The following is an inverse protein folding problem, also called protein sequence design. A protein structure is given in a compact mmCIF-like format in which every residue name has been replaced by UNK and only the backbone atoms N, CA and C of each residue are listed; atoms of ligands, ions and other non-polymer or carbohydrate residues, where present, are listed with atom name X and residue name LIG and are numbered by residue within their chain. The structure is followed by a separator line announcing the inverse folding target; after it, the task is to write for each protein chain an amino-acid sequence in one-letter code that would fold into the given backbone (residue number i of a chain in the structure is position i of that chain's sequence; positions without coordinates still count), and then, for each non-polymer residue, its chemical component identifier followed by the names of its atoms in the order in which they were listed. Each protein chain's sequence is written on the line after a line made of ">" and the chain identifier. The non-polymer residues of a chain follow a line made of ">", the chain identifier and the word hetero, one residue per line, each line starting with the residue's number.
data_IF_794553549980
#
_entry.id   IF_794553549980
#
_cell.length_a   1.000
_cell.length_b   1.000
_cell.length_c   1.000
_cell.angle_alpha   90.00
_cell.angle_beta   90.00
_cell.angle_gamma   90.00
#
_symmetry.space_group_name_H-M   'P 1'
#
loop_
_entity.id
_entity.type
_entity.pdbx_description
1 polymer ?
#
# COMPACT_ATOMS: atom_id res chain seq x y z
N UNK A 1 24.07 -22.79 11.27
CA UNK A 1 23.56 -21.87 12.06
C UNK A 1 21.96 -21.59 11.93
N UNK A 2 21.39 -20.86 13.12
CA UNK A 2 19.86 -21.01 12.79
C UNK A 2 19.79 -19.61 11.68
N UNK A 3 20.37 -18.75 11.49
CA UNK A 3 20.07 -17.49 11.01
C UNK A 3 20.54 -18.04 9.38
N UNK A 4 21.63 -18.67 9.11
CA UNK A 4 21.64 -18.69 8.07
C UNK A 4 20.52 -19.53 6.98
N UNK A 5 20.14 -20.50 7.84
CA UNK A 5 18.78 -21.51 7.21
C UNK A 5 17.90 -20.59 6.83
N UNK A 6 17.64 -19.83 7.59
CA UNK A 6 16.22 -19.03 7.73
C UNK A 6 16.18 -17.91 6.67
N UNK A 7 17.51 -17.49 6.17
CA UNK A 7 17.60 -16.43 5.04
C UNK A 7 17.70 -17.21 3.64
N UNK A 8 18.24 -18.87 3.54
CA UNK A 8 18.29 -19.43 2.33
C UNK A 8 17.34 -20.52 2.47
N UNK A 9 15.83 -20.36 3.30
CA UNK A 9 14.41 -20.66 2.78
C UNK A 9 14.00 -19.45 2.52
N UNK A 10 14.23 -18.00 2.90
CA UNK A 10 13.58 -17.22 2.92
C UNK A 10 14.08 -16.56 1.16
N UNK A 11 15.65 -17.05 0.59
CA UNK A 11 15.60 -16.43 -0.80
C UNK A 11 14.97 -17.85 -1.75
N UNK A 12 15.28 -18.71 -1.10
CA UNK A 12 14.29 -20.19 -2.01
C UNK A 12 12.74 -19.78 -2.93
N UNK A 13 12.23 -19.10 -1.42
CA UNK A 13 10.78 -18.37 -0.90
C UNK A 13 10.96 -17.69 -2.16
N UNK A 14 11.52 -16.69 -2.16
CA UNK A 14 11.26 -15.00 -3.37
C UNK A 14 11.58 -15.98 -4.82
N UNK A 15 11.88 -17.10 -5.12
CA UNK A 15 12.54 -17.38 -6.63
C UNK A 15 10.79 -17.57 -7.25
N UNK A 16 9.54 -18.09 -6.06
CA UNK A 16 8.36 -17.85 -6.49
C UNK A 16 7.82 -16.76 -7.20
N UNK A 17 7.32 -16.91 -8.75
CA UNK A 17 7.21 -15.56 -8.95
C UNK A 17 5.74 -14.93 -8.31
N UNK A 18 4.88 -16.13 -7.03
CA UNK A 18 3.77 -15.08 -6.42
C UNK A 18 4.55 -14.82 -5.24
N UNK A 19 5.81 -15.18 -4.78
CA UNK A 19 6.06 -14.79 -3.65
C UNK A 19 6.11 -12.89 -3.37
N UNK A 20 5.67 -12.50 -2.26
CA UNK A 20 5.29 -11.28 -1.79
C UNK A 20 5.64 -10.82 -0.25
N UNK A 21 6.76 -10.30 -0.52
CA UNK A 21 7.14 -9.66 0.62
C UNK A 21 6.83 -8.37 1.22
N UNK A 22 6.79 -8.35 2.72
CA UNK A 22 6.41 -7.28 3.67
C UNK A 22 4.79 -7.34 3.47
N UNK A 23 4.13 -6.57 4.34
CA UNK A 23 3.02 -6.36 4.70
C UNK A 23 1.94 -6.16 3.31
N UNK A 24 0.66 -7.00 2.98
CA UNK A 24 -0.51 -6.44 2.46
C UNK A 24 -1.11 -5.40 2.48
N UNK A 25 -1.15 -4.74 1.37
CA UNK A 25 -2.19 -3.57 1.67
C UNK A 25 -3.75 -3.33 1.97
N UNK A 26 -3.77 -2.81 2.92
CA UNK A 26 -5.07 -2.52 4.10
C UNK A 26 -5.69 -1.97 3.15
N UNK A 27 -5.97 -1.64 2.22
CA UNK A 27 -6.95 -0.93 1.03
C UNK A 27 -7.38 -1.51 0.00
N UNK A 28 -7.83 -1.58 -0.22
CA UNK A 28 -8.31 -2.40 -1.90
C UNK A 28 -8.29 -1.06 -2.96
N UNK A 29 -7.74 -1.47 -4.58
CA UNK A 29 -7.69 -0.14 -5.21
C UNK A 29 -9.10 0.40 -5.40
N UNK A 30 -9.83 -0.02 -5.13
CA UNK A 30 -11.47 0.80 -5.61
C UNK A 30 -11.91 1.46 -4.21
N UNK A 31 -11.39 1.27 -2.96
CA UNK A 31 -11.29 2.42 -2.14
C UNK A 31 -10.50 3.37 -2.30
N UNK A 32 -9.04 3.12 -2.50
CA UNK A 32 -8.06 4.03 -3.43
C UNK A 32 -8.23 5.13 -4.08
N UNK A 33 -9.33 4.61 -5.03
CA UNK A 33 -9.71 5.26 -6.16
C UNK A 33 -10.60 6.22 -6.27
N UNK A 34 -11.79 5.49 -4.98
CA UNK A 34 -12.78 6.46 -4.94
C UNK A 34 -12.34 7.80 -3.80
N UNK A 35 -11.35 7.18 -2.85
CA UNK A 35 -10.74 8.60 -2.11
C UNK A 35 -10.27 9.12 -2.98
N UNK A 36 -9.32 8.91 -3.77
CA UNK A 36 -8.45 9.85 -4.69
C UNK A 36 -9.77 10.47 -5.57
N UNK A 37 -10.53 9.93 -6.26
CA UNK A 37 -11.51 10.62 -6.57
C UNK A 37 -12.48 12.00 -6.11
N UNK A 38 -12.52 11.52 -4.65
CA UNK A 38 -12.96 12.98 -3.80
C UNK A 38 -11.84 14.26 -3.75
N UNK A 39 -10.59 13.65 -3.96
CA UNK A 39 -9.69 14.65 -3.72
C UNK A 39 -9.88 15.80 -4.58
N UNK A 40 -10.85 16.32 -6.04
CA UNK A 40 -10.79 16.32 -6.73
C UNK A 40 -11.50 17.92 -5.97
N UNK A 41 -12.41 17.70 -5.46
CA UNK A 41 -13.56 18.41 -4.74
C UNK A 41 -13.27 18.72 -3.64
N UNK A 42 -12.44 18.56 -2.79
CA UNK A 42 -12.30 18.04 -0.80
C UNK A 42 -10.93 18.33 -0.73
N UNK A 43 -10.51 18.67 0.32
CA UNK A 43 -9.37 18.84 1.06
C UNK A 43 -8.73 17.06 1.79
N UNK A 44 -7.26 16.91 1.74
CA UNK A 44 -6.96 16.01 1.94
C UNK A 44 -7.45 15.77 3.66
N UNK A 45 -7.28 16.38 4.56
CA UNK A 45 -7.84 15.81 6.01
C UNK A 45 -9.80 15.80 5.80
N UNK A 46 -10.18 16.64 4.77
CA UNK A 46 -11.93 15.94 5.00
C UNK A 46 -11.96 14.61 4.36
N UNK A 47 -11.23 14.13 3.17
CA UNK A 47 -11.16 12.82 2.63
C UNK A 47 -10.51 11.80 3.80
N UNK A 48 -9.65 11.77 4.51
CA UNK A 48 -9.01 11.23 5.57
C UNK A 48 -10.19 11.09 6.55
N UNK A 49 -11.06 11.83 6.82
CA UNK A 49 -11.82 11.95 7.87
C UNK A 49 -13.28 11.04 7.64
N UNK A 50 -13.69 11.26 6.05
CA UNK A 50 -14.81 10.51 5.43
C UNK A 50 -14.19 9.46 5.10
N UNK A 51 -12.78 9.12 4.82
CA UNK A 51 -12.69 7.84 4.29
C UNK A 51 -12.14 6.62 5.33
N UNK A 52 -11.73 7.43 6.73
CA UNK A 52 -11.06 6.73 7.37
C UNK A 52 -9.42 6.44 7.36
N UNK A 53 -9.01 6.99 5.73
CA UNK A 53 -7.41 6.74 5.24
C UNK A 53 -6.32 7.94 5.20
N UNK A 54 -5.41 7.43 6.24
CA UNK A 54 -4.68 8.23 6.90
C UNK A 54 -4.46 9.47 5.45
N UNK A 55 -4.25 10.69 5.77
CA UNK A 55 -3.93 11.86 5.12
C UNK A 55 -2.45 11.35 4.49
N UNK A 56 -1.52 10.79 5.05
CA UNK A 56 -0.04 10.40 4.10
C UNK A 56 -0.25 9.25 3.25
N UNK A 57 -1.70 8.66 3.35
CA UNK A 57 -1.33 7.32 2.54
C UNK A 57 -2.33 7.69 1.20
N UNK A 58 -3.06 8.90 1.52
CA UNK A 58 -3.70 9.75 0.37
C UNK A 58 -2.77 10.62 -0.62
N UNK A 59 -1.51 10.90 0.43
CA UNK A 59 -0.50 11.58 -0.45
C UNK A 59 0.29 10.60 -1.22
N UNK A 60 0.51 9.94 -0.69
CA UNK A 60 1.53 8.70 -1.00
C UNK A 60 0.75 8.12 -2.43
N UNK A 61 -0.63 7.98 -2.75
CA UNK A 61 -1.32 6.95 -3.47
C UNK A 61 -1.50 8.17 -4.60
N UNK A 62 -1.64 9.68 -4.19
CA UNK A 62 -1.66 10.73 -5.55
C UNK A 62 -0.19 11.03 -6.09
N UNK A 63 0.74 10.89 -5.33
CA UNK A 63 2.46 10.59 -5.91
C UNK A 63 2.53 9.58 -6.73
N UNK A 64 1.91 8.32 -6.76
CA UNK A 64 2.03 7.20 -7.57
C UNK A 64 1.41 7.19 -8.29
N UNK A 65 0.52 7.88 -8.21
CA UNK A 65 -0.75 8.26 -9.90
C UNK A 65 -0.06 9.19 -11.03
N UNK A 66 0.53 10.32 -10.26
CA UNK A 66 1.38 10.92 -11.45
C UNK A 66 2.61 10.55 -11.69
N UNK A 67 3.37 9.54 -11.12
CA UNK A 67 4.39 9.25 -12.14
C UNK A 67 4.43 8.22 -12.48
#
# INVERSE_FOLDING_TARGET
>A
MIVERTQEGREIARQNPNYRDGRKNKYTPQQMEHALAMLKKNSYNQVAAMTGISKSTLIRANKEKIK
#
